data_IF_054581458141
#
_entry.id   IF_054581458141
#
_cell.length_a   1.000
_cell.length_b   1.000
_cell.length_c   1.000
_cell.angle_alpha   90.00
_cell.angle_beta   90.00
_cell.angle_gamma   90.00
#
_symmetry.space_group_name_H-M   'P 1'
#
loop_
_entity.id
_entity.type
_entity.pdbx_description
1 polymer ?
#
# COMPACT_ATOMS: atom_id res chain seq x y z
N UNK A 1 -21.61 -0.63 39.76
CA UNK A 1 -21.44 0.51 38.66
C UNK A 1 -21.19 1.54 38.33
N UNK A 2 -20.75 2.19 39.38
CA UNK A 2 -19.83 3.76 38.87
C UNK A 2 -19.11 3.55 38.51
N UNK A 3 -17.84 2.10 39.14
CA UNK A 3 -16.57 1.89 38.55
C UNK A 3 -16.67 1.91 36.78
N UNK A 4 -17.98 0.83 36.80
CA UNK A 4 -17.20 0.27 35.39
C UNK A 4 -17.84 1.66 34.32
N UNK A 5 -18.75 2.36 34.93
CA UNK A 5 -19.37 3.84 33.99
C UNK A 5 -17.89 4.68 33.90
N UNK A 6 -17.09 4.66 35.44
CA UNK A 6 -16.38 5.71 34.93
C UNK A 6 -15.13 5.36 33.89
N UNK A 7 -14.75 3.51 33.86
CA UNK A 7 -13.59 3.13 33.28
C UNK A 7 -14.48 3.23 31.67
N UNK A 8 -15.82 2.88 31.67
CA UNK A 8 -16.05 3.18 29.72
C UNK A 8 -16.09 4.75 29.46
N UNK A 9 -16.35 5.65 30.51
CA UNK A 9 -16.00 7.03 29.63
C UNK A 9 -14.63 7.64 29.76
N UNK A 10 -13.60 6.66 30.45
CA UNK A 10 -12.53 6.92 30.45
C UNK A 10 -11.84 6.43 29.14
N UNK A 11 -12.23 5.13 28.41
CA UNK A 11 -12.36 4.60 27.92
C UNK A 11 -12.54 4.75 26.16
N UNK A 12 -14.17 5.74 26.34
CA UNK A 12 -14.50 6.56 25.37
C UNK A 12 -13.92 7.92 25.30
N UNK A 13 -13.32 8.56 26.02
CA UNK A 13 -12.65 9.97 26.15
C UNK A 13 -11.09 9.57 25.59
N UNK A 14 -10.39 8.65 25.58
CA UNK A 14 -8.98 7.72 25.44
C UNK A 14 -9.22 7.77 23.82
N UNK A 15 -10.10 6.81 23.73
CA UNK A 15 -11.07 6.17 22.81
C UNK A 15 -10.92 7.44 21.71
N UNK A 16 -11.77 8.12 21.48
CA UNK A 16 -12.03 9.61 20.74
C UNK A 16 -10.41 10.10 19.87
N UNK A 17 -9.27 9.83 20.60
CA UNK A 17 -7.36 10.36 20.14
C UNK A 17 -7.07 8.85 19.91
N UNK A 18 -7.61 7.42 20.15
CA UNK A 18 -7.33 6.47 19.49
C UNK A 18 -7.84 5.81 17.97
N UNK A 19 -8.99 6.53 17.98
CA UNK A 19 -10.25 6.26 16.76
C UNK A 19 -9.55 7.33 16.16
N UNK A 20 -9.56 8.86 16.62
CA UNK A 20 -8.91 9.42 15.41
C UNK A 20 -7.99 9.16 14.97
N UNK A 21 -6.81 9.13 15.41
CA UNK A 21 -5.40 8.21 14.90
C UNK A 21 -5.61 7.10 14.17
N UNK A 22 -6.61 6.62 14.27
CA UNK A 22 -6.54 5.34 13.06
C UNK A 22 -7.55 6.05 11.92
N UNK A 23 -8.46 6.53 12.07
CA UNK A 23 -9.00 6.98 11.13
C UNK A 23 -8.17 8.30 10.39
N UNK A 24 -7.10 8.83 10.52
CA UNK A 24 -6.21 9.60 9.93
C UNK A 24 -5.29 8.67 9.25
N UNK A 25 -5.15 7.16 9.84
CA UNK A 25 -3.93 6.63 9.85
C UNK A 25 -4.94 6.24 8.55
N UNK A 26 -5.70 5.58 8.36
CA UNK A 26 -6.53 5.14 7.49
C UNK A 26 -7.09 5.63 6.19
N UNK A 27 -6.95 7.30 6.74
CA UNK A 27 -7.14 8.17 5.58
C UNK A 27 -5.84 8.41 4.78
N UNK A 28 -4.69 8.32 5.39
CA UNK A 28 -3.34 8.43 5.16
C UNK A 28 -2.74 6.91 4.18
N UNK A 29 -3.33 6.23 4.76
CA UNK A 29 -3.48 4.88 4.09
C UNK A 29 -3.89 4.58 2.60
N UNK A 30 -5.02 5.24 2.71
CA UNK A 30 -6.20 4.54 1.54
C UNK A 30 -5.41 5.72 0.37
N UNK A 31 -5.19 6.99 0.75
CA UNK A 31 -4.92 8.22 -0.42
C UNK A 31 -3.60 8.28 -0.47
N UNK A 32 -2.86 7.66 0.00
CA UNK A 32 -1.47 7.97 -0.27
C UNK A 32 -0.08 6.55 -0.45
N UNK A 33 -0.44 5.99 1.07
CA UNK A 33 -0.35 4.56 0.99
C UNK A 33 -0.58 3.59 0.00
N UNK A 34 -1.51 3.65 -0.50
CA UNK A 34 -2.35 2.61 -1.12
C UNK A 34 -1.81 3.27 -3.21
N UNK A 35 -1.42 4.26 -3.23
CA UNK A 35 -1.52 4.45 -4.69
C UNK A 35 -0.09 4.68 -4.69
N UNK A 36 0.34 4.56 -3.79
CA UNK A 36 1.91 4.37 -3.94
C UNK A 36 2.71 3.07 -4.13
N UNK A 37 1.75 2.46 -3.19
CA UNK A 37 1.90 0.59 -3.56
C UNK A 37 2.09 0.04 -4.67
N UNK A 38 0.17 0.57 -5.85
CA UNK A 38 0.49 0.30 -6.86
C UNK A 38 1.34 0.61 -7.89
N UNK A 39 1.76 2.22 -7.53
CA UNK A 39 2.74 2.45 -8.28
C UNK A 39 4.22 2.50 -8.54
N UNK A 40 4.47 1.78 -6.96
CA UNK A 40 5.62 0.90 -6.96
C UNK A 40 5.64 -0.50 -7.83
N UNK A 41 4.33 -1.13 -7.65
CA UNK A 41 4.15 -2.36 -8.01
C UNK A 41 4.65 -2.47 -9.79
N UNK A 42 3.65 -1.56 -10.21
CA UNK A 42 3.45 -1.13 -11.67
C UNK A 42 4.88 -0.60 -12.01
N UNK A 43 5.59 0.15 -11.54
CA UNK A 43 7.03 0.39 -11.58
C UNK A 43 8.12 -0.89 -11.51
N UNK A 44 7.83 -1.87 -10.83
CA UNK A 44 8.32 -3.00 -11.18
C UNK A 44 8.17 -4.05 -12.16
N UNK A 45 6.86 -3.68 -12.05
CA UNK A 45 6.73 -4.87 -13.07
C UNK A 45 7.09 -4.10 -14.38
N UNK A 46 7.08 -3.30 -14.88
CA UNK A 46 7.45 -2.48 -15.93
C UNK A 46 9.12 -2.66 -16.13
N UNK A 47 9.87 -2.34 -14.89
CA UNK A 47 11.05 -2.97 -15.03
C UNK A 47 11.57 -4.20 -15.23
N UNK A 48 10.48 -5.48 -14.83
CA UNK A 48 10.52 -6.83 -14.81
C UNK A 48 10.30 -7.32 -16.33
N UNK A 49 9.37 -6.40 -17.09
CA UNK A 49 8.79 -6.82 -18.61
C UNK A 49 10.17 -6.38 -19.20
N UNK A 50 10.51 -4.98 -19.28
CA UNK A 50 11.99 -4.29 -20.00
C UNK A 50 13.01 -5.63 -19.42
N UNK A 51 13.19 -6.14 -18.75
CA UNK A 51 13.90 -7.28 -18.18
C UNK A 51 14.16 -8.89 -19.16
N UNK A 52 12.74 -8.92 -19.19
CA UNK A 52 12.06 -9.87 -19.67
C UNK A 52 12.00 -10.14 -21.07
N UNK A 53 11.82 -8.91 -22.47
CA UNK A 53 12.20 -8.66 -23.10
C UNK A 53 13.32 -8.76 -23.79
N UNK A 54 14.83 -8.81 -22.84
CA UNK A 54 15.83 -8.92 -22.88
C UNK A 54 16.18 -10.35 -22.78
N UNK A 55 16.74 -10.92 -23.66
CA UNK A 55 17.03 -12.27 -23.61
C UNK A 55 18.56 -12.65 -22.72
N UNK A 56 18.78 -13.35 -21.82
CA UNK A 56 20.10 -12.95 -21.00
C UNK A 56 20.73 -13.76 -21.64
N UNK A 57 20.30 -14.85 -22.50
CA UNK A 57 21.78 -15.32 -23.22
C UNK A 57 22.31 -14.80 -24.03
N UNK A 58 21.64 -13.82 -24.74
CA UNK A 58 22.31 -13.13 -26.13
C UNK A 58 22.76 -11.13 -26.23
N UNK A 59 21.55 -10.85 -25.04
CA UNK A 59 21.19 -9.52 -24.76
C UNK A 59 20.14 -9.11 -25.96
N UNK A 60 19.89 -9.57 -26.34
CA UNK A 60 19.24 -9.32 -28.02
C UNK A 60 17.26 -9.20 -27.41
N UNK A 61 16.45 -8.31 -28.14
CA UNK A 61 15.29 -8.25 -28.09
C UNK A 61 14.63 -9.86 -27.98
N UNK A 62 13.30 -10.54 -27.38
CA UNK A 62 12.89 -11.32 -27.15
C UNK A 62 12.16 -11.46 -28.04
N UNK A 63 11.64 -12.69 -29.08
CA UNK A 63 10.79 -12.66 -29.95
C UNK A 63 9.30 -12.24 -30.24
N UNK A 64 8.84 -12.01 -29.04
CA UNK A 64 7.82 -11.75 -28.33
C UNK A 64 7.44 -9.99 -28.55
N UNK A 65 8.60 -9.30 -28.46
CA UNK A 65 8.76 -7.73 -28.96
C UNK A 65 8.52 -7.61 -30.37
N UNK A 66 9.47 -8.39 -31.10
CA UNK A 66 8.86 -8.37 -32.58
C UNK A 66 7.91 -8.12 -33.08
N UNK A 67 6.75 -8.89 -32.72
CA UNK A 67 5.23 -9.06 -33.15
C UNK A 67 4.13 -8.57 -32.86
N UNK A 68 4.67 -6.93 -32.53
CA UNK A 68 3.69 -5.99 -31.90
C UNK A 68 3.73 -4.85 -32.71
#
# INVERSE_FOLDING_TARGET
AVVATSQALEVAMHGRAALAIVDLFLVVQANIAMPLAVHVLLRALRGDLDHADLDPLTALLNRRAFRR
#
